data_IF_947774970596
#
_entry.id   IF_947774970596
#
_cell.length_a   1.000
_cell.length_b   1.000
_cell.length_c   1.000
_cell.angle_alpha   90.00
_cell.angle_beta   90.00
_cell.angle_gamma   90.00
#
_symmetry.space_group_name_H-M   'P 1'
#
loop_
_entity.id
_entity.type
_entity.pdbx_description
1 polymer ?
#
# COMPACT_ATOMS: atom_id res chain seq x y z
N UNK A 1 -17.44 0.27 45.96
CA UNK A 1 -18.52 0.81 44.55
C UNK A 1 -18.71 0.38 43.63
N UNK A 2 -19.15 -0.52 43.32
CA UNK A 2 -18.94 -0.54 41.49
C UNK A 2 -20.28 0.52 40.86
N UNK A 3 -19.45 1.25 40.72
CA UNK A 3 -20.21 1.94 39.11
C UNK A 3 -20.36 1.14 38.54
N UNK A 4 -21.12 0.94 37.82
CA UNK A 4 -21.28 0.13 36.25
C UNK A 4 -21.77 1.38 35.50
N UNK A 5 -21.11 2.16 34.41
CA UNK A 5 -21.66 3.02 33.40
C UNK A 5 -22.47 2.45 32.35
N UNK A 6 -23.44 2.07 32.07
CA UNK A 6 -24.09 1.44 31.03
C UNK A 6 -24.36 2.55 29.40
N UNK A 7 -22.99 2.72 29.02
CA UNK A 7 -22.65 3.28 27.74
C UNK A 7 -23.29 2.18 26.74
N UNK A 8 -24.82 3.18 26.22
CA UNK A 8 -25.59 3.50 25.08
C UNK A 8 -24.81 3.35 23.92
N UNK A 9 -24.22 2.39 23.03
CA UNK A 9 -24.49 2.32 22.06
C UNK A 9 -23.68 3.49 20.98
N UNK A 10 -22.26 3.22 20.91
CA UNK A 10 -21.53 3.77 19.82
C UNK A 10 -21.07 2.56 18.89
N UNK A 11 -21.20 2.58 17.58
CA UNK A 11 -21.14 1.47 16.83
C UNK A 11 -19.43 0.83 16.84
N UNK A 12 -19.50 -0.28 17.40
CA UNK A 12 -18.47 -1.25 17.09
C UNK A 12 -17.28 -1.37 17.47
N UNK A 13 -16.77 -0.71 18.78
CA UNK A 13 -15.12 -0.41 19.08
C UNK A 13 -15.73 -0.32 20.35
N UNK A 14 -15.54 -1.15 21.45
CA UNK A 14 -15.65 -0.70 22.60
C UNK A 14 -14.43 -0.91 23.08
N UNK A 15 -14.40 0.63 23.00
CA UNK A 15 -13.05 0.79 23.90
C UNK A 15 -13.19 1.04 25.75
N UNK A 16 -12.47 -0.18 26.52
CA UNK A 16 -12.56 -0.39 27.98
C UNK A 16 -11.43 0.41 28.41
N UNK A 17 -11.42 1.77 28.60
CA UNK A 17 -10.60 2.73 29.37
C UNK A 17 -10.66 2.36 31.05
N UNK A 18 -9.56 1.15 31.23
CA UNK A 18 -9.59 1.01 32.69
C UNK A 18 -9.09 2.24 34.14
N UNK A 19 -10.68 2.65 34.41
CA UNK A 19 -10.33 4.04 35.61
C UNK A 19 -9.04 3.35 36.46
N UNK A 20 -9.28 2.14 37.25
CA UNK A 20 -8.53 1.71 38.48
C UNK A 20 -6.86 2.11 38.26
N UNK A 21 -6.37 2.00 36.80
CA UNK A 21 -4.53 2.06 37.15
C UNK A 21 -4.79 4.05 37.16
N UNK A 22 -5.88 4.58 36.87
CA UNK A 22 -5.44 6.07 36.31
C UNK A 22 -5.76 6.45 38.09
N UNK A 23 -6.43 6.12 38.83
CA UNK A 23 -6.97 6.66 40.24
C UNK A 23 -6.28 5.96 41.39
N UNK A 24 -5.04 5.07 41.28
CA UNK A 24 -4.16 4.55 42.08
C UNK A 24 -3.58 5.74 43.22
N UNK A 25 -3.48 6.64 43.04
CA UNK A 25 -2.97 7.64 44.09
C UNK A 25 -3.36 8.80 44.29
N UNK A 26 -4.79 9.39 43.93
CA UNK A 26 -5.17 10.44 44.00
C UNK A 26 -6.43 10.18 45.08
N UNK A 27 -6.16 11.15 46.45
CA UNK A 27 -7.61 11.80 47.28
C UNK A 27 -8.19 12.75 46.68
N UNK A 28 -9.19 12.41 46.43
CA UNK A 28 -10.23 13.34 45.93
C UNK A 28 -11.44 14.00 46.96
N UNK A 29 -11.19 14.93 47.57
CA UNK A 29 -12.81 15.51 48.33
C UNK A 29 -12.88 16.68 47.34
N UNK A 30 -14.68 16.51 47.41
CA UNK A 30 -14.95 17.40 46.89
C UNK A 30 -14.70 18.09 45.38
N UNK A 31 -14.15 17.21 44.46
CA UNK A 31 -14.21 17.44 43.14
C UNK A 31 -15.04 16.24 42.06
N UNK A 32 -15.57 17.42 41.31
CA UNK A 32 -16.58 16.99 39.77
C UNK A 32 -15.26 16.52 38.44
N UNK A 33 -15.13 15.85 38.23
CA UNK A 33 -14.67 15.38 36.73
C UNK A 33 -15.44 15.24 35.72
N UNK A 34 -15.31 16.22 34.97
CA UNK A 34 -16.41 15.87 33.58
C UNK A 34 -15.15 15.68 32.49
N UNK A 35 -15.54 14.80 32.32
CA UNK A 35 -14.19 14.16 31.10
C UNK A 35 -15.32 14.38 29.95
N UNK A 36 -14.86 15.25 28.89
CA UNK A 36 -15.21 15.90 27.80
C UNK A 36 -15.47 14.76 26.77
N UNK A 37 -15.52 15.52 25.20
CA UNK A 37 -15.24 14.49 23.97
C UNK A 37 -13.94 13.28 23.92
N UNK A 38 -14.10 12.25 23.94
CA UNK A 38 -12.74 11.55 23.87
C UNK A 38 -12.66 12.54 22.12
N UNK A 39 -11.91 13.08 22.04
CA UNK A 39 -11.24 13.20 20.11
C UNK A 39 -9.96 12.26 20.05
N UNK A 40 -10.33 11.21 19.41
CA UNK A 40 -9.02 10.44 18.66
C UNK A 40 -8.71 11.75 17.86
N UNK A 41 -7.20 11.60 18.42
CA UNK A 41 -6.28 12.35 17.57
C UNK A 41 -6.25 11.92 15.79
N UNK A 42 -6.51 11.92 15.04
CA UNK A 42 -6.20 11.66 13.77
C UNK A 42 -4.91 11.68 13.63
N UNK A 43 -4.22 10.67 13.75
CA UNK A 43 -2.77 10.28 13.44
C UNK A 43 -2.58 11.02 11.96
N UNK A 44 -2.93 11.64 11.46
CA UNK A 44 -2.85 12.07 9.90
C UNK A 44 -1.37 12.83 10.03
N UNK A 45 -0.33 12.29 9.70
CA UNK A 45 1.37 13.12 8.92
C UNK A 45 0.73 13.83 8.37
N UNK A 46 1.70 15.58 8.27
CA UNK A 46 1.48 16.24 7.54
C UNK A 46 2.16 16.04 6.14
N UNK A 47 1.46 16.12 5.10
CA UNK A 47 2.05 15.89 4.09
C UNK A 47 3.38 16.34 3.75
N UNK A 48 4.17 15.67 3.22
CA UNK A 48 5.76 15.85 2.54
C UNK A 48 6.10 16.74 1.57
N UNK A 49 6.59 17.00 1.61
CA UNK A 49 7.28 18.22 0.37
C UNK A 49 6.68 17.92 -0.94
N UNK A 50 6.85 16.93 -1.28
CA UNK A 50 6.22 16.41 -2.37
C UNK A 50 5.07 15.44 -2.53
N UNK A 51 4.27 16.08 -2.37
CA UNK A 51 2.67 15.29 -2.52
C UNK A 51 2.27 14.91 -3.70
N UNK A 52 1.64 13.46 -4.06
CA UNK A 52 2.07 12.99 -5.63
C UNK A 52 2.87 13.07 -6.41
N UNK A 53 4.39 12.86 -6.08
CA UNK A 53 5.24 12.95 -6.99
C UNK A 53 5.30 12.68 -7.79
N UNK A 54 5.69 13.82 -9.04
CA UNK A 54 6.00 13.49 -10.46
C UNK A 54 7.28 12.69 -10.85
N UNK A 55 7.85 12.05 -11.72
CA UNK A 55 9.07 11.26 -11.52
C UNK A 55 9.99 11.85 -11.53
N UNK A 56 10.00 13.40 -11.91
CA UNK A 56 11.27 14.25 -11.57
C UNK A 56 11.55 14.99 -10.16
N UNK A 57 10.44 14.87 -9.37
CA UNK A 57 10.06 15.30 -7.41
C UNK A 57 11.25 14.59 -6.70
N UNK A 58 11.51 13.82 -7.39
CA UNK A 58 11.96 11.78 -6.27
C UNK A 58 13.73 12.32 -6.42
N UNK A 59 13.53 13.20 -8.06
CA UNK A 59 15.13 12.61 -8.34
C UNK A 59 16.30 13.37 -7.72
N UNK A 60 16.43 14.63 -6.83
CA UNK A 60 17.21 14.89 -6.12
C UNK A 60 17.48 13.97 -4.68
N UNK A 61 16.90 13.36 -4.46
CA UNK A 61 17.10 12.59 -3.33
C UNK A 61 17.80 10.91 -4.06
N UNK A 62 17.30 10.22 -5.09
CA UNK A 62 17.72 9.39 -5.89
C UNK A 62 19.34 9.62 -6.32
N UNK A 63 19.43 10.57 -6.87
CA UNK A 63 21.17 11.30 -6.90
C UNK A 63 21.52 11.21 -5.45
N UNK A 64 21.25 11.93 -4.50
CA UNK A 64 21.77 11.73 -2.99
C UNK A 64 22.21 10.23 -2.94
N UNK A 65 21.04 9.36 -3.01
CA UNK A 65 21.40 7.73 -2.86
C UNK A 65 22.65 7.49 -4.13
N UNK A 66 22.32 7.98 -4.94
CA UNK A 66 23.98 7.94 -6.04
C UNK A 66 25.29 7.78 -5.40
N UNK A 67 25.13 8.85 -4.67
CA UNK A 67 26.50 9.23 -4.50
C UNK A 67 26.71 8.62 -3.36
N UNK A 68 26.23 7.46 -2.53
CA UNK A 68 26.88 6.56 -1.59
C UNK A 68 26.59 5.24 -2.84
N UNK A 69 25.66 4.99 -2.92
CA UNK A 69 25.40 3.34 -4.16
C UNK A 69 25.11 3.80 -5.45
N UNK A 70 26.33 3.82 -5.71
CA UNK A 70 26.96 4.52 -7.49
C UNK A 70 26.05 2.91 -8.35
N UNK A 71 25.96 3.26 -9.06
CA UNK A 71 25.25 2.07 -9.89
C UNK A 71 26.24 1.51 -10.63
N UNK A 72 26.42 0.51 -10.85
CA UNK A 72 27.79 -0.47 -11.07
C UNK A 72 27.42 -1.28 -12.10
N UNK A 73 27.99 -1.17 -13.19
CA UNK A 73 27.92 -2.31 -14.92
C UNK A 73 28.83 -2.66 -15.19
N UNK A 74 28.82 -4.26 -15.03
CA UNK A 74 29.89 -4.71 -15.73
C UNK A 74 29.64 -5.69 -16.99
N UNK A 75 29.77 -4.67 -18.04
CA UNK A 75 29.15 -4.78 -19.28
C UNK A 75 29.91 -3.60 -20.49
N UNK A 76 30.44 -4.15 -21.52
CA UNK A 76 31.07 -2.90 -22.59
C UNK A 76 30.16 -1.98 -22.83
N UNK A 77 28.57 -2.11 -22.76
CA UNK A 77 28.09 -0.95 -23.57
C UNK A 77 26.87 -0.54 -22.69
N UNK A 78 26.94 -0.08 -21.34
CA UNK A 78 26.92 0.63 -20.27
C UNK A 78 25.32 1.25 -20.87
N UNK A 79 24.95 2.46 -21.77
CA UNK A 79 24.23 2.90 -22.43
C UNK A 79 22.96 1.82 -22.93
N UNK A 80 23.27 1.16 -23.69
CA UNK A 80 22.24 0.04 -24.35
C UNK A 80 21.83 -1.21 -23.15
N UNK A 81 22.80 -1.53 -22.39
CA UNK A 81 22.33 -2.00 -20.90
C UNK A 81 21.27 -1.74 -19.93
N UNK A 82 21.81 -0.55 -19.63
CA UNK A 82 20.96 0.11 -18.81
C UNK A 82 19.13 0.98 -19.68
N UNK A 83 19.21 0.81 -21.17
CA UNK A 83 17.57 0.90 -21.58
C UNK A 83 17.04 -0.33 -21.87
N UNK A 84 18.14 -1.22 -21.58
CA UNK A 84 17.18 -3.09 -21.64
C UNK A 84 16.86 -2.89 -20.04
N UNK A 85 17.66 -2.82 -18.94
CA UNK A 85 17.36 -2.74 -17.60
C UNK A 85 16.25 -2.02 -17.43
N UNK A 86 15.94 -0.50 -17.72
CA UNK A 86 14.47 0.07 -18.03
C UNK A 86 13.76 -0.65 -18.55
N UNK A 87 13.70 -1.53 -19.96
CA UNK A 87 12.17 -2.10 -20.28
C UNK A 87 12.03 -3.19 -19.97
N UNK A 88 13.08 -4.05 -18.74
CA UNK A 88 12.44 -5.05 -17.73
C UNK A 88 11.64 -4.26 -16.79
N UNK A 89 12.16 -3.10 -16.26
CA UNK A 89 11.58 -2.22 -14.90
C UNK A 89 10.18 -2.41 -15.22
N UNK A 90 10.24 -1.16 -16.30
CA UNK A 90 8.50 -1.23 -16.92
C UNK A 90 8.02 -2.49 -17.61
N UNK A 91 8.54 -3.44 -17.81
CA UNK A 91 7.00 -4.64 -18.09
C UNK A 91 6.95 -5.43 -16.93
N UNK A 92 7.86 -5.46 -15.84
CA UNK A 92 7.74 -5.87 -14.29
C UNK A 92 6.44 -5.02 -14.00
N UNK A 93 6.68 -3.46 -13.72
CA UNK A 93 6.00 -2.20 -13.07
C UNK A 93 4.30 -2.66 -13.77
N UNK A 94 4.49 -2.45 -15.45
CA UNK A 94 3.05 -2.68 -16.13
C UNK A 94 2.35 -4.23 -15.19
N UNK A 95 2.88 -5.71 -15.25
CA UNK A 95 2.62 -6.79 -14.47
C UNK A 95 1.56 -6.11 -13.05
N UNK A 96 2.25 -5.62 -12.35
CA UNK A 96 1.72 -5.01 -10.60
C UNK A 96 0.60 -3.96 -11.01
N UNK A 97 0.68 -3.25 -11.70
CA UNK A 97 -0.45 -2.51 -12.23
C UNK A 97 -1.64 -3.42 -12.67
N UNK A 98 -1.64 -3.87 -13.53
CA UNK A 98 -2.36 -5.22 -14.22
C UNK A 98 -3.08 -5.67 -12.84
N UNK A 99 -2.34 -6.46 -11.81
CA UNK A 99 -2.73 -6.94 -11.11
C UNK A 99 -3.85 -6.07 -10.55
N UNK A 100 -3.37 -4.89 -9.73
CA UNK A 100 -3.79 -4.11 -8.83
C UNK A 100 -5.35 -3.45 -9.45
N UNK A 101 -5.54 -3.27 -11.04
CA UNK A 101 -6.59 -3.12 -11.29
C UNK A 101 -7.76 -4.24 -11.83
N UNK A 102 -7.29 -5.08 -11.92
CA UNK A 102 -7.96 -6.50 -11.97
C UNK A 102 -8.61 -7.01 -10.53
N UNK A 103 -7.35 -7.21 -9.77
CA UNK A 103 -8.40 -7.35 -8.06
C UNK A 103 -9.06 -6.34 -7.44
N UNK A 104 -9.19 -4.80 -7.80
CA UNK A 104 -10.41 -3.96 -7.94
C UNK A 104 -11.03 -3.76 -8.14
N UNK A 105 -11.15 -4.44 -9.79
CA UNK A 105 -12.59 -4.61 -10.76
C UNK A 105 -13.22 -6.12 -9.72
N UNK A 106 -12.46 -6.87 -9.51
CA UNK A 106 -13.40 -8.35 -9.03
C UNK A 106 -13.64 -7.63 -7.28
N UNK A 107 -13.17 -6.89 -6.71
CA UNK A 107 -13.84 -6.39 -5.32
C UNK A 107 -15.08 -6.17 -5.88
N UNK A 108 -15.34 -4.99 -7.03
CA UNK A 108 -16.10 -4.01 -6.81
C UNK A 108 -17.21 -4.81 -7.65
N UNK A 109 -17.14 -6.08 -8.10
CA UNK A 109 -18.16 -7.24 -8.48
C UNK A 109 -18.77 -8.32 -7.33
N UNK A 110 -18.31 -7.80 -6.44
CA UNK A 110 -17.90 -8.97 -5.03
C UNK A 110 -18.53 -8.10 -3.73
N UNK A 111 -18.46 -6.83 -3.49
CA UNK A 111 -18.62 -6.17 -2.48
C UNK A 111 -19.00 -4.91 -2.96
N UNK A 112 -19.12 -4.41 -4.00
CA UNK A 112 -19.63 -3.58 -4.46
C UNK A 112 -18.55 -1.60 -4.35
N UNK A 113 -18.77 -0.72 -5.39
CA UNK A 113 -17.90 -0.10 -5.46
C UNK A 113 -17.46 0.74 -4.16
N UNK A 114 -18.71 1.19 -3.68
CA UNK A 114 -18.51 2.07 -2.35
C UNK A 114 -18.46 1.29 -1.06
N UNK A 115 -17.86 -0.23 -1.24
CA UNK A 115 -17.50 -0.67 -0.22
C UNK A 115 -16.65 0.05 0.61
N UNK A 116 -16.89 -0.02 2.27
CA UNK A 116 -16.15 0.94 3.28
C UNK A 116 -15.02 -0.30 3.47
N UNK A 117 -13.33 0.40 3.42
CA UNK A 117 -12.28 -0.40 3.49
C UNK A 117 -12.68 -0.97 5.39
N UNK A 118 -12.12 -1.79 5.74
CA UNK A 118 -11.82 -2.57 6.82
C UNK A 118 -11.16 -3.48 6.78
N UNK A 119 -9.75 -3.17 7.15
CA UNK A 119 -8.67 -3.97 7.34
C UNK A 119 -8.21 -4.82 8.27
N UNK A 120 -8.60 -4.73 9.49
CA UNK A 120 -8.68 -4.32 10.78
C UNK A 120 -7.26 -3.69 11.25
N UNK A 121 -6.27 -3.11 10.60
CA UNK A 121 -5.27 -2.37 10.51
C UNK A 121 -5.13 -1.19 11.67
N UNK A 122 -4.54 -0.11 12.61
CA UNK A 122 -4.37 1.04 12.56
C UNK A 122 -4.00 1.70 11.34
N UNK A 123 -3.20 1.36 10.36
CA UNK A 123 -2.70 2.00 9.41
C UNK A 123 -2.88 1.11 8.06
N UNK A 124 -4.25 1.14 7.70
CA UNK A 124 -4.55 0.30 6.38
C UNK A 124 -3.75 0.57 4.90
N UNK A 125 -3.55 2.08 4.74
CA UNK A 125 -2.70 2.06 3.26
C UNK A 125 -1.54 2.99 3.54
N UNK A 126 -0.71 2.59 4.08
CA UNK A 126 1.08 3.51 4.56
C UNK A 126 1.65 4.61 3.22
N UNK A 127 1.46 3.92 1.80
CA UNK A 127 2.64 4.57 0.91
C UNK A 127 1.21 5.30 0.27
N UNK A 128 -0.20 5.23 0.20
CA UNK A 128 -1.12 5.89 -0.14
C UNK A 128 -1.12 7.25 0.82
N UNK A 129 -1.16 6.94 1.64
CA UNK A 129 -1.28 7.96 2.73
C UNK A 129 -0.07 9.03 2.43
N UNK A 130 1.23 8.21 2.33
CA UNK A 130 2.62 9.13 2.24
C UNK A 130 2.73 9.99 0.92
N UNK A 131 2.03 9.57 -0.07
CA UNK A 131 2.34 9.21 -1.46
C UNK A 131 1.40 10.80 -2.43
N UNK A 132 -0.10 10.12 -1.63
CA UNK A 132 -0.80 10.96 -2.53
C UNK A 132 -2.02 12.04 -1.34
N UNK A 133 -1.42 11.28 0.11
CA UNK A 133 -2.21 11.94 1.08
C UNK A 133 -3.60 11.96 1.23
N UNK A 134 -3.85 10.42 0.89
CA UNK A 134 -5.55 10.52 1.24
C UNK A 134 -5.38 9.00 1.94
N UNK A 135 -6.65 8.61 2.66
CA UNK A 135 -6.54 8.04 3.79
C UNK A 135 -7.99 7.28 3.26
N UNK A 136 -7.92 6.34 2.56
CA UNK A 136 -8.77 5.24 1.63
C UNK A 136 -10.23 5.19 2.14
N UNK A 137 -11.25 5.23 2.60
CA UNK A 137 -12.92 4.68 3.36
C UNK A 137 -13.64 3.67 1.88
N UNK A 138 -13.27 4.27 1.22
CA UNK A 138 -14.15 3.47 0.19
C UNK A 138 -13.22 3.12 -0.65
N UNK A 139 -13.50 1.76 -1.52
CA UNK A 139 -13.10 0.84 -2.61
C UNK A 139 -12.79 2.12 -3.74
N UNK A 140 -14.05 3.10 -4.18
CA UNK A 140 -13.97 4.12 -5.08
C UNK A 140 -12.13 5.32 -4.70
N UNK A 141 -12.20 5.12 -3.75
CA UNK A 141 -10.83 6.21 -3.27
C UNK A 141 -9.26 5.59 -3.75
N UNK A 142 -9.29 4.26 -3.87
CA UNK A 142 -8.46 3.79 -4.48
C UNK A 142 -8.19 4.30 -6.24
N UNK A 143 -9.37 4.17 -7.03
CA UNK A 143 -9.27 5.03 -8.22
C UNK A 143 -8.28 5.93 -8.09
N UNK A 144 -8.26 7.11 -7.30
CA UNK A 144 -7.20 8.15 -7.57
C UNK A 144 -6.07 7.99 -7.31
N UNK A 145 -5.53 6.79 -6.87
CA UNK A 145 -4.34 6.08 -6.51
C UNK A 145 -3.99 5.10 -7.48
N UNK A 146 -4.86 4.83 -8.40
CA UNK A 146 -4.80 4.38 -9.62
C UNK A 146 -4.30 5.46 -11.18
N UNK A 147 -4.88 6.44 -10.70
CA UNK A 147 -5.20 7.37 -12.05
C UNK A 147 -3.71 8.15 -11.94
N UNK A 148 -3.56 7.98 -10.80
CA UNK A 148 -1.56 8.71 -10.35
C UNK A 148 -0.11 7.30 -10.87
N UNK A 149 -0.69 6.31 -10.68
CA UNK A 149 0.24 5.38 -10.89
C UNK A 149 0.13 4.88 -12.60
N UNK A 150 -1.13 5.54 -13.12
CA UNK A 150 -1.05 5.22 -14.98
C UNK A 150 -0.56 6.42 -15.22
N UNK A 151 -0.68 7.51 -14.68
CA UNK A 151 -0.20 8.83 -15.19
C UNK A 151 1.58 9.18 -15.46
N UNK A 152 1.83 8.42 -14.27
CA UNK A 152 3.59 8.70 -14.03
C UNK A 152 4.18 7.31 -14.56
N UNK A 153 3.33 6.16 -14.47
CA UNK A 153 3.74 4.93 -15.27
C UNK A 153 4.12 5.50 -17.02
N UNK A 154 2.64 6.31 -17.18
CA UNK A 154 2.77 6.05 -18.91
C UNK A 154 4.20 7.82 -19.13
N UNK A 155 4.39 8.55 -18.32
CA UNK A 155 5.45 9.18 -18.56
C UNK A 155 6.68 8.55 -18.58
N UNK A 156 6.87 7.95 -17.66
CA UNK A 156 8.32 6.56 -17.52
C UNK A 156 8.14 6.02 -18.66
N UNK A 157 6.91 5.28 -19.22
CA UNK A 157 7.31 4.48 -20.67
C UNK A 157 7.57 5.56 -21.95
N UNK A 158 7.09 7.15 -22.26
CA UNK A 158 7.66 8.31 -22.82
C UNK A 158 9.07 7.37 -23.25
N UNK A 159 10.06 7.18 -22.06
CA UNK A 159 11.02 7.59 -22.09
C UNK A 159 11.94 6.49 -23.04
N UNK A 160 11.38 5.19 -22.72
CA UNK A 160 11.59 4.24 -23.77
C UNK A 160 12.38 4.47 -25.49
N UNK A 161 11.35 5.73 -25.99
CA UNK A 161 11.65 5.99 -26.87
C UNK A 161 12.77 6.74 -27.67
N UNK A 162 13.65 6.37 -28.62
CA UNK A 162 15.08 6.91 -28.74
C UNK A 162 15.10 8.72 -28.89
N UNK A 163 14.40 9.23 -28.85
CA UNK A 163 13.80 10.48 -28.79
C UNK A 163 14.36 11.25 -27.63
N UNK A 164 13.91 10.48 -26.61
CA UNK A 164 13.81 11.21 -25.72
C UNK A 164 14.69 10.99 -24.05
N UNK A 165 14.91 10.12 -23.18
CA UNK A 165 15.82 9.99 -22.19
C UNK A 165 17.47 9.63 -22.97
N UNK A 166 18.37 10.07 -22.48
CA UNK A 166 19.93 9.66 -22.84
C UNK A 166 20.87 9.43 -21.65
N UNK A 167 20.46 9.51 -20.57
CA UNK A 167 21.16 9.65 -19.49
C UNK A 167 21.45 8.37 -18.68
N UNK A 168 22.41 7.60 -18.38
CA UNK A 168 22.06 6.37 -18.07
C UNK A 168 21.35 6.73 -16.40
N UNK A 169 21.91 7.92 -15.54
CA UNK A 169 21.89 7.85 -14.38
C UNK A 169 20.18 8.56 -14.24
N UNK A 170 19.89 9.09 -15.46
CA UNK A 170 18.32 9.60 -15.39
C UNK A 170 17.71 8.50 -15.41
N UNK A 171 17.64 7.09 -16.45
CA UNK A 171 17.07 6.18 -16.42
C UNK A 171 17.35 5.33 -14.80
N UNK A 172 17.60 5.22 -14.22
CA UNK A 172 18.31 5.08 -12.95
C UNK A 172 17.40 5.37 -11.77
N UNK A 173 17.18 6.52 -11.85
CA UNK A 173 16.38 7.56 -11.32
C UNK A 173 14.73 6.94 -11.65
N UNK A 174 14.47 6.71 -13.14
CA UNK A 174 13.45 7.02 -13.09
C UNK A 174 12.93 5.05 -12.98
N UNK A 175 13.89 4.01 -13.07
CA UNK A 175 13.81 3.00 -12.42
C UNK A 175 13.11 3.25 -10.97
N UNK A 176 13.75 3.70 -9.94
CA UNK A 176 13.76 3.95 -8.89
C UNK A 176 12.08 4.54 -8.46
N UNK A 177 11.70 5.24 -9.35
CA UNK A 177 10.15 5.77 -9.68
C UNK A 177 9.39 5.21 -9.89
N UNK A 178 9.70 3.94 -11.07
CA UNK A 178 8.66 2.54 -11.32
C UNK A 178 8.99 2.03 -10.34
N UNK A 179 10.01 1.65 -8.78
CA UNK A 179 9.77 0.83 -8.23
C UNK A 179 9.09 1.55 -7.10
N UNK A 180 8.54 2.65 -7.17
CA UNK A 180 7.93 3.07 -5.96
C UNK A 180 6.43 3.17 -6.52
N UNK A 181 6.07 3.57 -7.58
CA UNK A 181 4.90 3.05 -8.08
C UNK A 181 4.35 1.56 -8.33
N UNK A 182 5.52 0.18 -8.41
CA UNK A 182 5.18 -0.89 -8.13
C UNK A 182 4.47 -1.37 -6.92
N UNK A 183 5.15 -0.30 -5.89
CA UNK A 183 5.07 -0.43 -4.47
C UNK A 183 3.89 -0.42 -4.22
N UNK A 184 3.23 0.85 -4.46
CA UNK A 184 1.89 1.79 -4.58
C UNK A 184 0.88 1.07 -5.33
N UNK A 185 0.93 0.43 -6.24
CA UNK A 185 -0.22 -1.09 -7.20
C UNK A 185 -0.01 -1.86 -6.11
N UNK A 186 1.30 -2.52 -5.71
CA UNK A 186 0.67 -3.38 -4.45
C UNK A 186 -0.07 -3.28 -3.51
N UNK A 187 -0.13 -2.43 -3.21
CA UNK A 187 -0.69 -1.92 -1.58
C UNK A 187 -2.41 -1.53 -2.24
N UNK A 188 -2.66 -1.10 -3.35
CA UNK A 188 -3.84 -1.04 -4.29
C UNK A 188 -4.00 -2.56 -4.46
N UNK A 189 -3.17 -3.22 -4.72
CA UNK A 189 -3.79 -5.43 -5.21
C UNK A 189 -4.52 -5.50 -4.28
N UNK A 190 -3.60 -5.34 -2.73
CA UNK A 190 -3.68 -6.20 -1.62
C UNK A 190 -4.66 -5.64 -0.64
N UNK A 191 -5.52 -4.48 -0.54
CA UNK A 191 -5.82 -3.58 0.06
C UNK A 191 -7.75 -4.88 -0.20
N UNK A 192 -8.26 -4.97 -1.87
CA UNK A 192 -9.41 -5.29 -2.12
C UNK A 192 -9.25 -6.74 -1.29
N UNK A 193 -7.95 -7.39 -1.97
CA UNK A 193 -7.83 -8.85 -1.71
C UNK A 193 -8.18 -9.48 -0.25
N UNK A 194 -7.65 -8.47 0.64
CA UNK A 194 -7.53 -8.83 2.25
C UNK A 194 -9.14 -8.43 2.61
N UNK A 195 -9.59 -7.36 2.00
CA UNK A 195 -10.94 -7.33 2.24
C UNK A 195 -12.24 -8.71 1.65
N UNK A 196 -11.79 -9.20 1.25
CA UNK A 196 -12.31 -10.62 0.35
C UNK A 196 -12.02 -11.61 0.83
N UNK A 197 -10.95 -11.87 1.53
CA UNK A 197 -10.10 -13.11 2.20
C UNK A 197 -11.14 -13.74 3.24
N UNK A 198 -11.31 -14.80 3.51
CA UNK A 198 -11.87 -15.13 4.45
C UNK A 198 -10.90 -15.90 5.53
N UNK A 199 -10.84 -16.06 6.84
CA UNK A 199 -9.45 -16.52 7.47
C UNK A 199 -8.39 -16.90 6.85
N UNK A 200 -6.95 -16.63 6.83
CA UNK A 200 -6.01 -17.02 6.40
C UNK A 200 -5.92 -18.41 7.32
N UNK A 201 -5.70 -19.72 6.91
CA UNK A 201 -5.15 -20.60 7.62
C UNK A 201 -3.83 -21.07 8.41
N UNK A 202 -3.75 -20.98 9.59
CA UNK A 202 -2.43 -20.97 10.06
C UNK A 202 -1.28 -21.44 10.14
N UNK A 203 -1.89 -22.62 9.17
CA UNK A 203 -0.66 -23.73 8.76
C UNK A 203 -1.06 -24.08 7.60
N UNK A 204 0.10 -24.15 6.44
CA UNK A 204 -0.21 -24.37 5.16
C UNK A 204 0.91 -25.74 5.17
N UNK A 205 0.91 -26.86 4.14
CA UNK A 205 1.35 -27.90 3.92
C UNK A 205 1.79 -27.55 2.61
N UNK A 206 3.26 -27.84 2.07
CA UNK A 206 3.68 -27.36 0.75
C UNK A 206 4.77 -28.34 0.47
N UNK A 207 4.69 -28.90 -0.97
CA UNK A 207 5.70 -29.95 -1.73
C UNK A 207 4.92 -30.90 -2.74
N UNK A 208 5.60 -31.69 -3.26
CA UNK A 208 5.07 -33.22 -4.02
C UNK A 208 4.80 -34.27 -3.65
N UNK A 209 5.29 -34.11 -2.25
CA UNK A 209 5.09 -35.00 -1.40
C UNK A 209 3.02 -34.85 -0.74
N UNK A 210 2.60 -34.08 -1.48
CA UNK A 210 1.46 -33.91 -1.05
C UNK A 210 -0.32 -34.76 -1.95
N UNK A 211 0.96 -34.53 -3.10
CA UNK A 211 -0.06 -35.09 -4.16
C UNK A 211 -0.28 -36.73 -4.21
N UNK A 212 -1.81 -36.86 -3.98
CA UNK A 212 -2.15 -38.22 -4.05
C UNK A 212 -2.34 -38.62 -5.83
N UNK A 213 -1.67 -39.39 -6.20
CA UNK A 213 -2.09 -40.10 -7.32
C UNK A 213 -3.10 -40.87 -7.81
N UNK A 214 -3.82 -41.23 -6.51
CA UNK A 214 -4.76 -41.96 -6.36
C UNK A 214 -5.90 -41.28 -6.80
N UNK A 215 -6.11 -40.08 -6.13
CA UNK A 215 -7.14 -39.38 -6.29
C UNK A 215 -7.39 -38.37 -7.75
N UNK A 216 -8.42 -37.36 -8.63
CA UNK A 216 -8.15 -36.13 -9.49
C UNK A 216 -7.47 -35.12 -8.75
N UNK A 217 -6.51 -34.16 -9.51
CA UNK A 217 -5.51 -33.28 -8.96
C UNK A 217 -6.03 -32.32 -9.69
N UNK A 218 -6.50 -30.92 -9.39
CA UNK A 218 -6.38 -29.61 -9.63
C UNK A 218 -5.69 -28.67 -9.40
N UNK A 219 -4.77 -28.40 -10.28
CA UNK A 219 -3.67 -27.73 -10.12
C UNK A 219 -3.88 -26.35 -10.93
N UNK A 220 -3.99 -25.35 -9.67
CA UNK A 220 -3.84 -23.47 -9.94
C UNK A 220 -2.96 -23.07 -9.92
N UNK A 221 -2.30 -22.39 -11.39
CA UNK A 221 -1.12 -21.78 -11.83
C UNK A 221 -1.94 -20.24 -12.15
N UNK A 222 -1.15 -19.54 -10.95
CA UNK A 222 -1.26 -18.41 -11.61
C UNK A 222 -1.02 -16.85 -10.50
N UNK A 223 -1.61 -15.75 -10.61
CA UNK A 223 -0.92 -14.73 -9.43
C UNK A 223 -2.20 -14.27 -9.23
N UNK A 224 -3.39 -14.63 -9.61
CA UNK A 224 -4.98 -13.74 -9.89
C UNK A 224 -5.67 -14.68 -9.23
N UNK A 225 -6.28 -15.31 -7.94
CA UNK A 225 -7.11 -16.23 -7.62
C UNK A 225 -8.70 -15.49 -7.78
N UNK A 226 -9.57 -15.60 -8.83
CA UNK A 226 -10.74 -15.08 -9.04
C UNK A 226 -11.62 -15.77 -8.81
#
# INVERSE_FOLDING_TARGET
MLLSLNLKEFGGVAMAINLKNILKNVKLENVEISIGEVVEEDDFEPMGPVPKPPYIGLRPWDYFLFKRYKPTYVVENVDEHVKNLFRLTVAGTSNFIAIAKNRLKYAYQRLGKDAEVKLGLDIEAPLTRTLIGIKPKRLTDLEVVMDYILTEFTECVASIHSSNEQNHLDFESKMFHLGMLTLLACEVAEMPYMMLMEEIPQTLEWGFGLVDAYKPVVLVVGDFPA
#
